data_IF_032012756339
#
_entry.id   IF_032012756339
#
_cell.length_a   1.000
_cell.length_b   1.000
_cell.length_c   1.000
_cell.angle_alpha   90.00
_cell.angle_beta   90.00
_cell.angle_gamma   90.00
#
_symmetry.space_group_name_H-M   'P 1'
#
loop_
_entity.id
_entity.type
_entity.pdbx_description
1 polymer ?
#
# COMPACT_ATOMS: atom_id res chain seq x y z
N UNK A 1 -12.51 23.13 15.64
CA UNK A 1 -12.79 23.33 14.71
C UNK A 1 -11.96 23.01 13.64
N UNK A 2 -10.83 23.98 13.25
CA UNK A 2 -10.11 23.62 12.46
C UNK A 2 -9.35 22.54 12.25
N UNK A 3 -8.78 21.87 13.51
CA UNK A 3 -8.08 20.66 13.56
C UNK A 3 -9.18 19.64 12.89
N UNK A 4 -10.10 19.52 13.79
CA UNK A 4 -11.06 18.19 12.82
C UNK A 4 -11.32 18.35 11.16
N UNK A 5 -11.91 19.42 10.60
CA UNK A 5 -11.85 19.86 9.52
C UNK A 5 -10.71 19.07 8.80
N UNK A 6 -9.21 19.89 9.37
CA UNK A 6 -8.41 19.49 8.39
C UNK A 6 -7.95 17.83 8.57
N UNK A 7 -8.47 16.93 9.33
CA UNK A 7 -8.21 15.41 9.68
C UNK A 7 -9.40 15.11 8.75
N UNK A 8 -10.55 15.29 8.49
CA UNK A 8 -11.95 14.79 8.01
C UNK A 8 -11.95 15.44 6.18
N UNK A 9 -11.82 16.32 6.08
CA UNK A 9 -11.74 16.86 4.56
C UNK A 9 -10.68 16.66 4.10
N UNK A 10 -9.83 15.11 3.78
CA UNK A 10 -8.82 14.54 2.75
C UNK A 10 -9.25 13.62 2.02
N UNK A 11 -8.45 13.49 1.01
CA UNK A 11 -8.85 11.99 0.24
C UNK A 11 -9.16 11.12 0.85
N UNK A 12 -10.19 9.91 0.34
CA UNK A 12 -9.97 8.80 1.00
C UNK A 12 -9.49 7.58 0.09
N UNK A 13 -9.23 6.40 0.79
CA UNK A 13 -9.16 5.19 0.18
C UNK A 13 -9.65 4.43 0.74
N UNK A 14 -10.50 3.66 0.71
CA UNK A 14 -11.30 2.18 0.86
C UNK A 14 -10.12 0.80 -0.07
N UNK A 15 -9.33 0.28 1.03
CA UNK A 15 -8.33 -0.57 0.58
C UNK A 15 -8.99 -1.55 0.99
N UNK A 16 -9.21 -2.95 -0.47
CA UNK A 16 -9.64 -4.13 -0.01
C UNK A 16 -8.52 -4.42 0.64
N UNK A 17 -8.47 -6.24 1.60
CA UNK A 17 -7.09 -6.68 1.81
C UNK A 17 -8.00 -8.30 1.97
N UNK A 18 -7.56 -9.38 1.55
CA UNK A 18 -7.30 -10.68 1.46
C UNK A 18 -6.48 -11.72 2.97
N UNK A 19 -6.70 -12.36 3.08
CA UNK A 19 -6.45 -13.49 4.01
C UNK A 19 -4.99 -13.58 3.39
N UNK A 20 -3.71 -13.58 4.41
CA UNK A 20 -2.51 -14.33 3.75
C UNK A 20 -2.40 -15.32 3.54
N UNK A 21 -1.97 -16.15 2.25
CA UNK A 21 -1.71 -17.01 1.71
C UNK A 21 -0.23 -17.52 1.49
N UNK A 22 0.56 -17.22 2.37
CA UNK A 22 1.96 -16.77 1.93
C UNK A 22 2.45 -16.14 0.85
N UNK A 23 1.40 -15.47 -0.03
CA UNK A 23 1.88 -14.28 -1.14
C UNK A 23 2.50 -13.18 -0.72
N UNK A 24 3.84 -12.40 -1.21
CA UNK A 24 4.58 -11.72 -1.25
C UNK A 24 3.86 -10.36 -1.27
N UNK A 25 3.47 -9.58 -0.48
CA UNK A 25 3.01 -7.48 -0.39
C UNK A 25 2.87 -7.10 0.14
N UNK A 26 2.39 -5.95 0.07
CA UNK A 26 2.60 -5.30 1.23
C UNK A 26 0.74 -5.67 1.71
N UNK A 27 1.01 -4.76 3.42
CA UNK A 27 -0.37 -5.14 4.45
C UNK A 27 -0.97 -4.34 5.25
N UNK A 28 -1.44 -4.02 5.73
CA UNK A 28 -2.61 -3.09 6.73
C UNK A 28 -1.71 -3.00 7.80
N UNK A 29 -1.06 -1.52 8.05
CA UNK A 29 -1.00 -1.55 9.47
C UNK A 29 -0.79 -0.08 10.12
N UNK A 30 -0.35 0.04 10.95
CA UNK A 30 -0.46 1.31 11.57
C UNK A 30 1.24 1.43 11.83
N UNK A 31 0.90 3.34 11.24
CA UNK A 31 2.36 3.77 11.23
C UNK A 31 2.25 4.64 11.88
N UNK A 32 3.06 4.94 13.05
CA UNK A 32 3.69 6.09 13.96
C UNK A 32 4.63 7.58 12.90
N UNK A 33 3.55 8.71 12.48
CA UNK A 33 4.56 9.30 11.52
C UNK A 33 5.63 10.50 12.11
N UNK A 34 6.32 10.85 11.87
CA UNK A 34 7.33 11.92 12.17
C UNK A 34 6.63 12.88 13.15
N UNK A 35 5.84 13.34 12.76
CA UNK A 35 4.87 14.40 13.69
C UNK A 35 4.26 13.63 15.00
N UNK A 36 4.54 12.06 15.20
CA UNK A 36 3.75 10.96 16.49
C UNK A 36 2.33 11.29 16.04
N UNK A 37 2.04 11.23 14.58
CA UNK A 37 0.38 10.84 14.66
C UNK A 37 0.40 9.59 13.83
N UNK A 38 -0.52 8.71 14.36
CA UNK A 38 -0.99 7.23 13.79
C UNK A 38 -1.97 7.26 12.97
N UNK A 39 -1.42 6.95 11.64
CA UNK A 39 -2.33 6.70 10.92
C UNK A 39 -2.01 4.98 10.12
N UNK A 40 -3.34 4.29 9.43
CA UNK A 40 -3.85 3.65 8.78
C UNK A 40 -2.88 3.46 7.31
N UNK A 41 -2.32 2.63 6.85
CA UNK A 41 -1.14 2.71 5.91
C UNK A 41 -1.08 0.89 5.21
N UNK A 42 -1.00 1.06 4.53
CA UNK A 42 -0.14 0.17 3.34
C UNK A 42 1.17 -0.26 3.07
N UNK A 43 1.58 -0.96 4.12
CA UNK A 43 3.44 -1.17 4.27
C UNK A 43 3.69 -2.33 3.57
N UNK A 44 4.99 -1.95 2.32
CA UNK A 44 5.53 -3.09 2.04
C UNK A 44 6.84 -3.61 2.34
N UNK A 45 7.33 -4.46 2.56
CA UNK A 45 8.51 -5.26 3.23
C UNK A 45 9.86 -4.35 3.16
N UNK A 46 9.75 -3.95 1.86
CA UNK A 46 10.63 -2.36 1.53
C UNK A 46 10.91 -1.93 2.48
N UNK A 47 9.82 -1.43 3.08
CA UNK A 47 9.69 -0.61 3.80
C UNK A 47 9.83 -0.55 5.82
N UNK A 48 9.88 -1.69 5.95
CA UNK A 48 10.08 -2.62 7.32
C UNK A 48 11.52 -3.14 7.70
N UNK A 49 11.91 -2.33 8.68
CA UNK A 49 13.47 -2.77 9.11
C UNK A 49 12.91 -4.29 9.78
N UNK A 50 13.74 -5.03 8.72
CA UNK A 50 13.87 -6.55 9.30
C UNK A 50 14.47 -7.51 10.22
N UNK A 51 15.53 -6.48 10.57
CA UNK A 51 16.81 -6.50 11.49
C UNK A 51 16.07 -5.91 12.95
N UNK A 52 14.99 -5.32 13.16
CA UNK A 52 14.36 -5.10 14.05
C UNK A 52 13.20 -6.00 14.68
N UNK A 53 13.48 -7.00 15.80
CA UNK A 53 12.71 -7.54 16.66
C UNK A 53 11.52 -7.25 16.62
N UNK A 54 11.64 -6.32 17.07
CA UNK A 54 10.00 -5.36 16.90
C UNK A 54 9.11 -5.23 15.61
N UNK A 55 9.76 -4.44 14.64
CA UNK A 55 8.99 -4.65 13.25
C UNK A 55 9.08 -6.25 13.01
N UNK A 56 10.21 -6.63 12.65
CA UNK A 56 9.54 -7.91 12.04
C UNK A 56 8.74 -8.48 12.74
N UNK A 57 8.54 -8.56 14.48
CA UNK A 57 7.22 -9.55 15.24
C UNK A 57 5.52 -9.03 14.53
N UNK A 58 5.46 -7.42 14.73
CA UNK A 58 4.42 -6.79 13.96
C UNK A 58 4.24 -7.03 12.73
N UNK A 59 5.35 -7.10 11.61
CA UNK A 59 5.21 -7.71 10.20
C UNK A 59 4.97 -9.35 9.91
N UNK A 60 5.15 -10.32 10.95
CA UNK A 60 4.48 -11.49 10.71
C UNK A 60 3.36 -11.76 11.93
N UNK A 61 2.90 -10.73 12.39
CA UNK A 61 1.68 -10.82 12.80
C UNK A 61 0.69 -10.92 12.28
N UNK A 62 0.94 -9.79 10.79
CA UNK A 62 0.01 -9.54 9.88
C UNK A 62 -0.91 -10.92 9.37
N UNK A 63 -2.20 -10.72 9.19
CA UNK A 63 -3.17 -11.84 8.88
C UNK A 63 -3.64 -12.06 7.70
N UNK A 64 -3.35 -10.34 7.10
CA UNK A 64 -3.79 -9.79 5.65
C UNK A 64 -2.72 -9.52 4.87
N UNK A 65 -2.69 -9.07 3.79
CA UNK A 65 -2.42 -8.05 2.16
C UNK A 65 -3.29 -7.49 2.06
N UNK A 66 -2.81 -6.55 0.79
CA UNK A 66 -3.70 -5.61 0.10
C UNK A 66 -3.29 -6.28 -1.51
N UNK A 67 -4.73 -7.02 -2.06
CA UNK A 67 -4.85 -7.19 -3.29
C UNK A 67 -4.68 -6.05 -4.22
N UNK A 68 -4.59 -4.95 -3.89
CA UNK A 68 -4.53 -3.84 -4.90
C UNK A 68 -5.33 -3.60 -5.32
N UNK A 69 -6.69 -3.60 -4.51
CA UNK A 69 -8.03 -3.34 -4.73
C UNK A 69 -8.67 -1.67 -4.06
N UNK A 70 -8.54 -0.67 -4.49
CA UNK A 70 -8.78 0.03 -4.27
C UNK A 70 -9.94 1.43 -4.66
N UNK A 71 -10.92 1.48 -3.75
CA UNK A 71 -12.26 2.39 -3.93
C UNK A 71 -11.52 3.70 -3.73
N UNK A 72 -11.43 4.82 -4.41
CA UNK A 72 -11.07 6.34 -4.05
C UNK A 72 -11.86 7.68 -4.08
N UNK A 73 -12.56 7.94 -2.81
CA UNK A 73 -12.96 9.20 -2.67
C UNK A 73 -12.07 10.47 -3.09
N UNK A 74 -12.30 11.17 -4.60
CA UNK A 74 -11.10 12.13 -4.46
C UNK A 74 -11.53 13.80 -4.65
N UNK A 75 -13.22 13.95 -4.27
CA UNK A 75 -13.69 15.26 -3.98
C UNK A 75 -14.10 15.45 -2.55
N UNK A 76 -13.91 16.22 -1.96
CA UNK A 76 -14.36 16.64 -0.70
C UNK A 76 -16.06 17.18 -0.79
N UNK A 77 -16.39 17.24 0.44
CA UNK A 77 -17.64 17.19 0.71
C UNK A 77 -19.06 18.43 -0.02
N UNK A 78 -18.15 19.29 -0.66
CA UNK A 78 -18.84 20.23 -1.94
C UNK A 78 -18.63 19.94 -3.26
N UNK A 79 -18.04 18.49 -3.57
CA UNK A 79 -17.85 18.22 -4.92
C UNK A 79 -16.87 18.57 -5.67
N UNK A 80 -15.85 19.49 -4.78
CA UNK A 80 -14.38 19.88 -5.86
C UNK A 80 -13.63 19.10 -5.52
N UNK A 81 -12.60 18.62 -6.46
CA UNK A 81 -11.37 17.90 -6.51
C UNK A 81 -10.61 18.81 -5.50
N UNK A 82 -10.09 17.13 -4.75
CA UNK A 82 -8.51 17.01 -4.40
C UNK A 82 -7.51 17.59 -4.93
N UNK A 83 -6.49 18.34 -4.58
CA UNK A 83 -4.79 18.67 -4.77
C UNK A 83 -4.41 17.93 -4.31
N UNK A 84 -4.14 16.59 -5.12
CA UNK A 84 -3.76 14.89 -4.17
C UNK A 84 -2.71 15.35 -4.54
N UNK A 85 -1.32 15.96 -4.88
CA UNK A 85 -0.11 16.20 -4.41
C UNK A 85 0.53 16.82 -2.74
N UNK A 86 -0.76 17.50 -2.59
CA UNK A 86 -0.17 17.88 -0.90
C UNK A 86 -0.73 17.06 0.13
N UNK A 87 -1.06 15.78 -0.48
CA UNK A 87 -1.31 14.86 0.44
C UNK A 87 -0.13 13.63 0.36
N UNK A 88 0.92 13.78 -0.05
CA UNK A 88 2.20 12.71 -0.36
C UNK A 88 2.80 13.55 0.91
N UNK A 89 3.61 12.53 1.11
CA UNK A 89 4.88 12.59 2.16
C UNK A 89 6.22 12.54 1.36
N UNK A 90 6.90 14.05 1.21
CA UNK A 90 8.54 13.68 0.29
C UNK A 90 9.36 12.87 0.64
N UNK A 91 9.19 12.33 1.93
CA UNK A 91 10.32 11.67 2.62
C UNK A 91 10.15 10.43 2.52
N UNK A 92 9.33 9.88 1.53
CA UNK A 92 8.41 8.25 1.68
C UNK A 92 9.29 8.19 0.43
N UNK A 93 10.18 8.20 -0.12
CA UNK A 93 11.09 7.89 -1.32
C UNK A 93 12.32 6.77 -1.11
N UNK A 94 12.81 6.28 -1.36
CA UNK A 94 13.27 4.81 -1.07
C UNK A 94 14.22 4.55 -2.24
N UNK A 95 15.50 3.81 -2.30
CA UNK A 95 16.60 3.75 -2.86
C UNK A 95 16.79 2.14 -3.22
N UNK A 96 15.91 2.33 -4.66
CA UNK A 96 15.88 0.63 -5.33
C UNK A 96 17.13 0.05 -5.82
N UNK A 97 18.05 -1.28 -5.64
CA UNK A 97 18.73 -1.28 -6.35
C UNK A 97 18.52 -2.06 -7.66
N UNK A 98 18.58 -1.44 -8.81
CA UNK A 98 17.92 -2.40 -10.13
C UNK A 98 20.02 -2.58 -11.16
N UNK A 99 19.14 -3.57 -11.45
CA UNK A 99 20.44 -3.96 -12.71
C UNK A 99 19.87 -3.58 -13.77
N UNK A 100 20.84 -3.58 -14.96
CA UNK A 100 20.87 -2.62 -16.41
C UNK A 100 22.64 -2.98 -17.25
N UNK A 101 21.58 -4.33 -18.15
CA UNK A 101 23.07 -4.65 -19.11
C UNK A 101 24.16 -4.63 -18.70
N UNK A 102 24.05 -5.75 -17.36
CA UNK A 102 24.79 -6.06 -16.77
C UNK A 102 25.71 -5.17 -15.42
N UNK A 103 24.85 -4.36 -15.77
CA UNK A 103 25.36 -2.75 -14.38
C UNK A 103 24.61 -2.97 -13.25
N UNK A 104 24.86 -2.96 -12.11
CA UNK A 104 24.48 -2.05 -10.59
C UNK A 104 24.11 -0.65 -10.75
N UNK A 105 22.63 -0.62 -10.82
CA UNK A 105 21.93 0.74 -10.43
C UNK A 105 21.63 1.15 -9.53
N UNK A 106 21.35 2.64 -8.77
CA UNK A 106 20.85 2.57 -7.75
C UNK A 106 19.61 3.86 -8.35
N UNK A 107 18.59 3.26 -8.35
CA UNK A 107 17.55 4.53 -8.23
C UNK A 107 17.00 4.77 -7.55
N UNK A 108 16.91 6.32 -7.08
CA UNK A 108 15.78 7.05 -6.17
C UNK A 108 14.56 6.78 -6.80
N UNK A 109 13.50 5.85 -5.97
CA UNK A 109 12.60 6.05 -6.68
C UNK A 109 11.21 6.76 -5.67
N UNK A 110 10.84 8.19 -6.42
CA UNK A 110 10.23 9.25 -5.89
C UNK A 110 9.22 8.28 -4.20
N UNK A 111 7.93 9.20 -3.42
CA UNK A 111 7.14 8.19 -3.34
C UNK A 111 6.03 7.84 -3.74
N UNK A 112 6.29 6.47 -4.43
CA UNK A 112 4.91 6.12 -5.38
C UNK A 112 4.24 4.90 -4.63
N UNK A 113 5.09 4.41 -3.61
CA UNK A 113 3.99 3.18 -2.66
C UNK A 113 3.09 3.86 -2.23
N UNK A 114 2.10 3.21 -1.76
CA UNK A 114 0.74 3.45 -0.95
C UNK A 114 1.04 4.52 0.17
N UNK A 115 2.42 4.47 0.91
CA UNK A 115 2.52 5.20 2.08
C UNK A 115 3.01 6.35 2.12
N UNK A 116 3.68 6.49 0.38
CA UNK A 116 4.41 7.95 0.32
C UNK A 116 2.97 9.22 -0.53
N UNK A 117 2.66 7.90 -1.54
CA UNK A 117 2.07 8.33 -2.45
C UNK A 117 0.41 9.15 -1.91
N UNK A 118 0.02 8.34 -0.88
CA UNK A 118 -1.58 8.73 0.03
C UNK A 118 -0.81 8.45 1.30
N UNK A 119 0.46 9.31 1.73
CA UNK A 119 0.39 9.25 2.94
C UNK A 119 -0.40 9.87 4.05
N UNK A 120 -1.21 10.86 3.63
CA UNK A 120 -2.29 11.81 4.51
C UNK A 120 -3.62 11.52 3.97
N UNK A 121 -3.94 10.49 3.63
CA UNK A 121 -5.86 9.99 3.37
C UNK A 121 -5.89 9.38 4.30
N UNK A 122 -7.54 9.49 3.83
CA UNK A 122 -8.39 8.70 5.33
C UNK A 122 -8.49 7.08 4.22
N UNK A 123 -7.70 6.05 5.61
CA UNK A 123 -7.65 4.93 4.79
C UNK A 123 -8.51 4.01 5.59
N UNK A 124 -9.59 3.55 4.98
CA UNK A 124 -9.97 2.13 5.31
C UNK A 124 -9.83 0.77 4.96
N UNK A 125 -10.17 -0.27 5.71
CA UNK A 125 -9.36 -1.23 4.95
C UNK A 125 -10.70 -2.39 5.46
N UNK A 126 -11.03 -3.22 4.49
CA UNK A 126 -11.73 -4.09 4.36
C UNK A 126 -11.89 -5.29 4.21
N UNK A 127 -12.00 -6.58 4.54
CA UNK A 127 -12.00 -7.99 4.28
C UNK A 127 -13.00 -8.24 3.14
N UNK A 128 -11.49 -8.56 2.05
CA UNK A 128 -12.94 -9.48 0.82
C UNK A 128 -12.50 -11.00 0.14
N UNK A 129 -13.19 -11.11 -0.31
CA UNK A 129 -13.41 -12.58 -0.68
C UNK A 129 -11.81 -12.95 -1.13
N UNK A 130 -11.16 -13.97 -0.97
CA UNK A 130 -10.11 -14.51 -1.30
C UNK A 130 -10.03 -14.71 -3.18
N UNK A 131 -11.28 -14.91 -3.41
CA UNK A 131 -11.12 -15.30 -5.32
C UNK A 131 -10.92 -13.93 -5.93
N UNK A 132 -11.49 -13.05 -4.78
CA UNK A 132 -10.74 -11.28 -5.77
C UNK A 132 -9.58 -10.79 -6.00
N UNK A 133 -8.76 -11.84 -5.68
CA UNK A 133 -6.95 -11.88 -5.93
C UNK A 133 -6.51 -12.75 -6.63
N UNK A 134 -6.08 -12.39 -8.00
CA UNK A 134 -5.77 -13.75 -8.36
C UNK A 134 -4.21 -12.78 -9.29
N UNK A 135 -3.15 -13.06 -8.44
CA UNK A 135 -2.25 -12.48 -8.71
C UNK A 135 -0.88 -13.18 -9.65
N UNK A 136 -0.17 -12.55 -10.61
CA UNK A 136 0.87 -12.62 -11.42
C UNK A 136 1.88 -12.25 -11.09
N UNK A 137 2.76 -12.61 -10.51
CA UNK A 137 4.24 -12.07 -9.93
C UNK A 137 5.75 -12.72 -11.01
N UNK A 138 5.22 -14.10 -11.68
CA UNK A 138 6.12 -14.42 -12.20
C UNK A 138 5.32 -15.27 -13.10
N UNK A 139 6.30 -16.03 -14.12
CA UNK A 139 5.93 -16.67 -15.40
C UNK A 139 4.96 -17.85 -15.20
N UNK A 140 5.14 -18.63 -14.40
CA UNK A 140 4.47 -19.73 -13.87
C UNK A 140 3.50 -19.40 -12.98
N UNK A 141 3.06 -18.38 -12.41
CA UNK A 141 1.82 -18.10 -12.29
C UNK A 141 0.65 -17.86 -13.00
N UNK A 142 0.94 -17.36 -14.29
CA UNK A 142 -0.03 -17.76 -15.67
C UNK A 142 -0.32 -19.48 -15.38
N UNK A 143 0.33 -20.36 -15.49
CA UNK A 143 -0.12 -21.69 -15.08
C UNK A 143 -1.31 -22.37 -14.10
N UNK A 144 -1.52 -21.24 -13.19
CA UNK A 144 -2.25 -21.44 -12.57
C UNK A 144 -4.30 -21.60 -13.09
N UNK A 145 -4.60 -22.22 -12.28
CA UNK A 145 -6.00 -22.67 -13.01
C UNK A 145 -6.87 -21.15 -13.65
N UNK A 146 -6.73 -20.14 -12.76
CA UNK A 146 -7.55 -18.66 -12.45
C UNK A 146 -7.10 -18.05 -13.62
N UNK A 147 -6.03 -18.45 -14.12
CA UNK A 147 -4.91 -17.83 -15.23
C UNK A 147 -5.33 -18.39 -16.54
N UNK A 148 -5.40 -19.50 -16.93
CA UNK A 148 -5.88 -20.89 -17.94
C UNK A 148 -6.92 -20.32 -18.75
N UNK A 149 -7.27 -20.32 -19.98
CA UNK A 149 -8.51 -19.68 -20.79
C UNK A 149 -9.61 -20.98 -20.99
N UNK A 150 -9.19 -22.01 -19.85
CA UNK A 150 -9.86 -23.70 -19.53
C UNK A 150 -10.84 -23.63 -18.65
N UNK A 151 -11.82 -22.78 -19.03
CA UNK A 151 -12.82 -23.17 -18.70
C UNK A 151 -14.27 -22.84 -19.68
N UNK A 152 -14.29 -23.23 -20.69
CA UNK A 152 -14.62 -23.95 -21.91
C UNK A 152 -14.63 -24.95 -22.13
#
# INVERSE_FOLDING_TARGET
ARFIHSKLNRPIRVCGVVKNVGEPGGGPFWIKGADGQISKQIVESAQVDLESKQQKSIWESSTHFNPVDLVCGLKNYRGESFDLPKYVDPNMGFISHKSKDGRELKALELPGLWNGAMADWITLFIEVPLITFNPVKGILDLLRPEHQASGV
#
